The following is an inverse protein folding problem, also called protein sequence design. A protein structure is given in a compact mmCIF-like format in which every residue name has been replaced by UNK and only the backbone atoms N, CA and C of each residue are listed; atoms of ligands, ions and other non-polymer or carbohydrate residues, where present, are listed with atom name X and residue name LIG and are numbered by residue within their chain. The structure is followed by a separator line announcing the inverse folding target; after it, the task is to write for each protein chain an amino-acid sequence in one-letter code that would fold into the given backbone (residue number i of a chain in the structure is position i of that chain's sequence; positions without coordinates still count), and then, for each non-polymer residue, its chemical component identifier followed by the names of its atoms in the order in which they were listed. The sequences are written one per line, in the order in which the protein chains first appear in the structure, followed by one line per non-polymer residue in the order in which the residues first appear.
data_IF_018237370225
#
_entry.id   IF_018237370225
#
_cell.length_a   1.000
_cell.length_b   1.000
_cell.length_c   1.000
_cell.angle_alpha   90.00
_cell.angle_beta   90.00
_cell.angle_gamma   90.00
#
_symmetry.space_group_name_H-M   'P 1'
#
loop_
_entity.id
_entity.type
_entity.pdbx_description
1 polymer ?
#
# COMPACT_ATOMS: atom_id res chain seq x y z
N UNK A 1 9.81 -1.52 18.56
CA UNK A 1 9.74 0.16 17.48
C UNK A 1 9.38 -0.86 16.29
N UNK A 2 10.65 -1.72 15.78
CA UNK A 2 10.95 -1.90 14.48
C UNK A 2 10.56 -3.23 14.26
N UNK A 3 9.46 -4.40 15.27
CA UNK A 3 9.36 -5.91 15.39
C UNK A 3 8.69 -6.11 13.66
N UNK A 4 7.46 -5.73 13.45
CA UNK A 4 7.07 -6.05 12.14
C UNK A 4 7.94 -5.61 11.44
N UNK A 5 8.80 -4.02 10.94
CA UNK A 5 9.90 -4.32 9.84
C UNK A 5 10.89 -5.30 10.08
N UNK A 6 11.42 -5.94 11.51
CA UNK A 6 12.16 -7.04 11.26
C UNK A 6 11.70 -8.40 10.76
N UNK A 7 10.12 -8.65 11.16
CA UNK A 7 9.77 -9.68 10.93
C UNK A 7 9.57 -10.04 9.26
N UNK A 8 9.33 -8.55 8.52
CA UNK A 8 9.15 -8.28 6.83
C UNK A 8 10.35 -8.80 6.18
N UNK A 9 11.26 -8.54 7.02
CA UNK A 9 12.79 -9.00 6.43
C UNK A 9 13.23 -9.88 6.81
N UNK A 10 13.54 -10.82 8.02
CA UNK A 10 13.12 -12.43 8.27
C UNK A 10 12.35 -13.11 7.18
N UNK A 11 11.25 -12.72 7.29
CA UNK A 11 10.16 -13.82 6.25
C UNK A 11 10.76 -14.10 4.60
N UNK A 12 11.65 -12.82 4.55
CA UNK A 12 11.90 -12.41 2.61
C UNK A 12 13.55 -13.43 2.84
N UNK A 13 14.30 -12.45 3.77
CA UNK A 13 15.82 -12.79 3.21
C UNK A 13 16.67 -13.20 4.37
N UNK A 14 17.39 -14.08 4.14
CA UNK A 14 18.63 -14.07 5.53
C UNK A 14 19.28 -13.02 5.85
N UNK A 15 19.60 -12.75 6.87
CA UNK A 15 20.10 -11.41 7.51
C UNK A 15 20.56 -11.90 9.21
N UNK A 16 21.39 -11.06 9.17
CA UNK A 16 21.84 -10.84 10.89
C UNK A 16 21.48 -9.94 11.32
N UNK A 17 21.71 -9.30 12.43
CA UNK A 17 21.18 -7.97 13.63
C UNK A 17 22.44 -6.76 13.27
N UNK A 18 23.16 -7.16 12.40
CA UNK A 18 23.91 -6.14 12.41
C UNK A 18 23.56 -5.55 10.88
N UNK A 19 22.99 -6.16 9.65
CA UNK A 19 22.38 -5.88 8.41
C UNK A 19 20.86 -5.30 8.90
N UNK A 20 20.24 -5.75 9.77
CA UNK A 20 19.13 -5.35 10.14
C UNK A 20 19.72 -3.97 10.94
N UNK A 21 20.61 -3.74 11.91
CA UNK A 21 20.38 -2.52 12.33
C UNK A 21 20.79 -1.25 10.92
N UNK A 22 21.82 -1.52 10.11
CA UNK A 22 21.86 -0.89 8.87
C UNK A 22 20.68 -0.51 8.53
N UNK A 23 19.68 -1.31 7.91
CA UNK A 23 18.03 -1.32 7.84
C UNK A 23 17.60 -0.10 8.31
N UNK A 24 17.33 -0.45 9.73
CA UNK A 24 16.57 0.13 10.67
C UNK A 24 16.80 1.41 11.01
N UNK A 25 18.00 1.92 10.79
CA UNK A 25 18.51 2.98 11.20
C UNK A 25 18.03 4.52 9.71
N UNK A 26 17.96 4.05 8.70
CA UNK A 26 17.28 4.71 7.68
C UNK A 26 15.67 5.23 7.78
N UNK A 27 15.10 4.70 8.97
CA UNK A 27 13.63 4.38 9.19
C UNK A 27 13.21 5.12 9.88
N UNK A 28 12.51 6.64 9.69
CA UNK A 28 11.81 7.36 11.05
C UNK A 28 10.49 7.28 11.45
N UNK A 29 10.47 7.08 12.52
CA UNK A 29 8.77 6.26 13.11
C UNK A 29 8.39 7.33 13.15
N UNK A 30 6.72 7.70 12.34
CA UNK A 30 5.95 9.14 12.31
C UNK A 30 4.72 8.59 12.75
N UNK A 31 4.17 8.89 13.82
CA UNK A 31 2.54 8.77 14.10
C UNK A 31 1.80 9.52 13.61
N UNK A 32 0.60 9.22 13.11
CA UNK A 32 -0.42 9.45 12.33
C UNK A 32 -1.80 10.03 13.17
N UNK A 33 -2.78 10.88 12.88
CA UNK A 33 -4.13 10.79 13.14
C UNK A 33 -4.56 10.13 12.38
N UNK A 34 -5.87 9.91 12.36
CA UNK A 34 -7.48 9.19 11.40
C UNK A 34 -6.97 10.10 10.55
N UNK A 35 -7.33 9.57 8.91
CA UNK A 35 -7.30 10.63 8.00
C UNK A 35 -5.91 11.29 7.47
N UNK A 36 -5.18 11.49 8.18
CA UNK A 36 -4.15 12.25 7.75
C UNK A 36 -3.62 12.10 6.34
N UNK A 37 -3.57 13.09 5.52
CA UNK A 37 -2.82 13.12 4.24
C UNK A 37 -1.43 12.62 4.21
N UNK A 38 -0.70 12.05 3.84
CA UNK A 38 0.61 11.76 3.42
C UNK A 38 1.17 12.14 2.39
N UNK A 39 0.48 12.86 1.58
CA UNK A 39 0.63 12.70 -0.32
C UNK A 39 -1.07 13.54 -0.53
N UNK A 40 -0.58 14.31 -1.44
CA UNK A 40 -1.65 15.21 -2.37
C UNK A 40 -1.62 15.31 -3.77
N UNK A 41 -2.58 14.83 -4.53
CA UNK A 41 -2.33 15.28 -6.09
C UNK A 41 -1.25 16.58 -6.43
N UNK A 42 -0.75 16.73 -7.12
CA UNK A 42 0.09 17.86 -7.38
C UNK A 42 1.76 17.75 -6.65
N UNK A 43 1.60 16.77 -5.42
CA UNK A 43 3.15 17.21 -4.98
C UNK A 43 3.63 15.87 -5.49
N UNK A 44 5.17 16.25 -5.27
CA UNK A 44 5.94 15.01 -5.85
C UNK A 44 6.26 14.23 -4.49
N UNK A 45 6.04 12.41 -4.58
CA UNK A 45 6.42 11.77 -3.75
C UNK A 45 7.86 11.97 -3.35
N UNK A 46 7.86 12.01 -1.46
CA UNK A 46 9.41 11.65 -1.40
C UNK A 46 10.02 10.67 -0.44
N UNK A 47 8.73 9.71 0.48
CA UNK A 47 8.96 8.66 0.78
C UNK A 47 8.21 7.94 0.97
N UNK A 48 8.53 7.00 1.33
CA UNK A 48 8.25 5.42 1.52
C UNK A 48 7.70 4.66 2.66
N UNK A 49 6.50 4.39 2.60
CA UNK A 49 6.09 4.00 4.19
C UNK A 49 5.81 2.92 4.53
N UNK A 50 6.54 2.49 5.48
CA UNK A 50 6.23 0.87 5.96
C UNK A 50 4.99 1.14 7.14
N UNK A 51 3.80 0.33 7.15
CA UNK A 51 3.00 0.02 7.92
C UNK A 51 3.13 -0.79 9.38
N UNK A 52 3.59 -0.13 10.37
CA UNK A 52 3.81 -0.98 11.57
C UNK A 52 2.67 -1.02 12.41
N UNK A 53 1.54 -0.06 12.29
CA UNK A 53 0.46 0.12 13.44
C UNK A 53 -0.68 0.68 12.52
N UNK A 54 -2.22 0.10 11.99
CA UNK A 54 -3.06 0.80 11.06
C UNK A 54 -2.94 0.15 9.47
N UNK A 55 -3.14 1.40 8.81
CA UNK A 55 -3.16 0.91 7.53
C UNK A 55 -3.00 2.67 6.46
N UNK A 56 -2.79 2.33 5.36
CA UNK A 56 -2.83 3.53 4.39
C UNK A 56 -3.72 3.52 3.08
N UNK A 57 -3.98 4.15 2.30
CA UNK A 57 -4.80 4.10 1.35
C UNK A 57 -4.76 4.76 0.34
N UNK A 58 -4.06 4.38 -1.36
CA UNK A 58 -3.91 5.17 -2.49
C UNK A 58 -4.73 5.30 -2.95
N UNK A 59 -4.88 6.57 -3.53
CA UNK A 59 -6.84 6.73 -3.93
C UNK A 59 -6.57 7.93 -5.03
N UNK A 60 -7.06 7.88 -6.41
CA UNK A 60 -7.35 9.05 -7.15
C UNK A 60 -8.82 9.41 -6.74
N UNK A 61 -9.15 10.63 -7.30
CA UNK A 61 -10.45 11.67 -7.02
C UNK A 61 -10.53 12.02 -8.75
N UNK A 62 -12.34 11.42 -9.49
CA UNK A 62 -11.86 12.21 -10.46
C UNK A 62 -12.65 13.70 -10.55
N UNK A 63 -12.76 13.99 -11.70
CA UNK A 63 -13.80 14.89 -12.16
C UNK A 63 -15.47 15.81 -11.21
N UNK A 64 -15.80 14.60 -11.42
CA UNK A 64 -17.00 14.39 -10.85
C UNK A 64 -16.78 14.23 -9.09
N UNK A 65 -15.34 14.29 -8.64
CA UNK A 65 -15.61 14.35 -7.18
C UNK A 65 -15.80 12.36 -6.65
N UNK A 66 -15.37 11.58 -7.35
CA UNK A 66 -15.56 10.13 -7.28
C UNK A 66 -14.15 9.47 -7.00
N UNK A 67 -14.08 8.70 -5.89
CA UNK A 67 -12.94 8.17 -5.33
C UNK A 67 -12.29 7.22 -5.94
N UNK A 68 -11.12 6.80 -7.01
CA UNK A 68 -10.88 5.57 -7.00
C UNK A 68 -9.53 4.68 -6.12
N UNK A 69 -10.09 4.17 -5.64
CA UNK A 69 -9.02 3.72 -4.99
C UNK A 69 -7.87 2.19 -5.46
N UNK A 70 -6.56 2.79 -5.45
CA UNK A 70 -5.46 1.97 -5.96
C UNK A 70 -5.04 0.40 -5.15
N UNK A 71 -4.91 0.97 -4.22
CA UNK A 71 -4.26 -0.07 -3.33
C UNK A 71 -4.69 0.35 -1.63
N UNK A 72 -4.31 -0.84 -0.77
CA UNK A 72 -4.79 -0.46 0.94
C UNK A 72 -2.61 -1.19 1.20
N UNK A 73 -2.17 -0.23 1.98
CA UNK A 73 -1.24 -1.55 3.07
C UNK A 73 -1.56 -1.47 3.74
N UNK A 74 -1.71 -2.43 4.52
CA UNK A 74 -1.94 -3.05 6.08
C UNK A 74 -0.77 -3.27 6.45
N UNK A 75 -0.33 -3.49 8.28
CA UNK A 75 0.25 -3.93 8.90
C UNK A 75 1.29 -4.97 8.46
N UNK A 76 2.66 -4.31 8.30
CA UNK A 76 3.95 -5.42 7.53
C UNK A 76 3.19 -5.28 6.25
N UNK A 77 3.27 -3.49 5.31
CA UNK A 77 3.18 -3.90 3.99
C UNK A 77 3.75 -2.31 3.96
N UNK A 78 4.16 -1.78 2.69
CA UNK A 78 4.98 -1.17 2.73
C UNK A 78 3.58 -0.36 1.48
N UNK A 79 3.83 1.20 1.38
CA UNK A 79 2.91 1.54 0.25
C UNK A 79 3.62 3.09 0.10
N UNK A 80 3.47 3.42 -1.39
CA UNK A 80 3.87 5.17 -1.64
C UNK A 80 3.11 5.41 -3.31
N UNK A 81 2.89 6.48 -3.76
CA UNK A 81 3.14 6.84 -4.98
C UNK A 81 4.32 6.24 -5.82
N UNK A 82 4.74 5.20 -6.20
CA UNK A 82 5.99 4.76 -6.68
C UNK A 82 6.31 5.35 -8.31
N UNK A 83 5.23 5.65 -8.79
CA UNK A 83 5.53 6.48 -10.31
C UNK A 83 6.04 7.81 -9.61
N UNK A 84 5.55 8.94 -9.08
CA UNK A 84 5.76 9.70 -8.22
C UNK A 84 7.11 9.92 -7.75
N UNK A 85 7.20 8.91 -6.56
CA UNK A 85 8.69 8.51 -6.43
C UNK A 85 9.83 8.31 -7.23
N UNK A 86 9.28 7.24 -8.13
CA UNK A 86 10.69 6.95 -9.11
C UNK A 86 10.83 8.33 -10.12
N UNK A 87 9.94 8.25 -10.73
CA UNK A 87 10.24 9.59 -12.36
C UNK A 87 10.37 11.12 -11.71
N UNK A 88 10.39 11.32 -10.26
CA UNK A 88 10.19 12.58 -9.60
C UNK A 88 9.34 13.52 -9.96
N UNK A 89 7.44 13.08 -10.51
CA UNK A 89 7.01 14.34 -11.11
C UNK A 89 6.05 13.82 -10.38
N UNK A 90 4.85 14.90 -10.21
CA UNK A 90 3.95 15.40 -9.73
C UNK A 90 2.66 13.81 -9.53
N UNK A 91 2.50 13.34 -8.36
CA UNK A 91 1.61 12.13 -8.14
C UNK A 91 -0.07 12.86 -8.77
N UNK A 92 -0.62 11.66 -8.86
CA UNK A 92 -1.91 11.73 -9.32
C UNK A 92 -3.13 11.45 -8.22
N UNK A 93 -2.63 10.85 -7.19
CA UNK A 93 -2.87 9.44 -6.17
C UNK A 93 -2.95 10.24 -4.83
N UNK A 94 -3.64 10.82 -4.03
CA UNK A 94 -3.25 10.50 -2.47
C UNK A 94 -2.91 9.86 -2.30
N UNK A 95 -2.00 10.19 -0.77
CA UNK A 95 -1.79 8.88 0.05
C UNK A 95 -2.55 9.14 1.42
N UNK A 96 -3.29 8.71 1.97
CA UNK A 96 -3.73 8.61 3.11
C UNK A 96 -3.92 7.99 4.15
N UNK A 97 -3.84 8.10 5.78
CA UNK A 97 -3.83 6.83 6.83
C UNK A 97 -5.53 6.98 7.30
N UNK A 98 -6.22 5.85 7.02
CA UNK A 98 -7.63 5.67 7.80
C UNK A 98 -8.10 5.56 8.97
N UNK A 99 -6.67 5.31 9.61
CA UNK A 99 -7.07 5.23 11.33
C UNK A 99 -5.69 5.89 12.12
N UNK A 100 -5.86 6.01 12.94
CA UNK A 100 -4.75 6.37 14.02
C UNK A 100 -3.35 5.15 13.51
N UNK A 101 -1.95 5.44 13.15
CA UNK A 101 -1.38 4.84 12.49
C UNK A 101 0.17 4.89 12.72
N UNK A 102 1.15 4.18 13.18
CA UNK A 102 2.12 4.19 13.48
C UNK A 102 2.87 3.89 12.03
N UNK A 103 4.39 4.88 11.35
CA UNK A 103 4.70 4.47 10.50
C UNK A 103 5.97 4.33 10.33
N UNK A 104 6.84 3.44 9.69
CA UNK A 104 8.30 4.05 9.66
C UNK A 104 8.15 4.47 8.00
N UNK A 105 8.95 5.51 8.30
CA UNK A 105 8.94 6.32 7.25
C UNK A 105 10.55 6.10 6.53
N UNK A 106 10.98 6.04 5.14
CA UNK A 106 11.89 6.45 4.68
C UNK A 106 11.97 7.35 3.38
N UNK A 107 12.97 8.28 3.12
CA UNK A 107 12.74 9.08 2.51
C UNK A 107 13.83 8.51 0.75
N UNK A 108 13.33 8.92 -0.04
CA UNK A 108 14.11 8.49 -1.87
C UNK A 108 15.36 8.36 -1.49
N UNK A 109 15.74 9.24 -0.86
CA UNK A 109 17.61 9.12 -0.75
C UNK A 109 17.85 8.27 -0.32
N UNK A 110 17.77 7.82 0.83
CA UNK A 110 17.60 6.58 2.18
C UNK A 110 17.32 5.54 1.60
N UNK A 111 15.88 5.35 0.93
CA UNK A 111 15.64 4.16 0.20
C UNK A 111 16.17 3.77 -1.08
N UNK A 112 16.84 4.55 -1.75
CA UNK A 112 17.99 4.10 -3.12
C UNK A 112 19.25 3.95 -2.43
N UNK A 113 19.53 4.71 -1.19
CA UNK A 113 20.77 4.57 -0.69
C UNK A 113 21.28 2.94 -0.10
N UNK A 114 19.78 2.81 0.34
CA UNK A 114 19.74 1.40 0.84
C UNK A 114 19.39 0.31 -0.01
N UNK A 115 18.64 0.40 -1.22
CA UNK A 115 18.53 -0.86 -2.34
C UNK A 115 20.18 -1.09 -3.07
N UNK A 116 20.96 0.03 -2.90
CA UNK A 116 22.80 0.02 -3.46
C UNK A 116 23.54 -0.65 -2.66
N UNK A 117 23.41 -0.15 -1.44
CA UNK A 117 24.07 -0.66 -0.45
C UNK A 117 23.84 -1.59 0.48
N UNK A 118 22.95 -2.78 0.26
CA UNK A 118 22.51 -3.37 1.40
C UNK A 118 21.67 -4.77 0.61
N UNK A 119 22.35 -5.74 0.43
CA UNK A 119 21.91 -6.85 -0.52
C UNK A 119 20.75 -7.34 -0.10
N UNK A 120 20.51 -7.54 1.54
CA UNK A 120 19.32 -8.06 1.60
C UNK A 120 18.03 -6.98 1.47
N UNK A 121 17.88 -5.31 1.53
CA UNK A 121 17.04 -4.72 1.31
C UNK A 121 16.92 -4.65 -0.26
N UNK A 122 17.68 -4.83 -1.23
CA UNK A 122 18.15 -4.83 -2.52
C UNK A 122 17.02 -6.03 -3.05
N UNK A 123 17.20 -7.22 -2.50
CA UNK A 123 16.24 -8.55 -3.04
C UNK A 123 15.14 -8.41 -2.19
N UNK A 124 14.61 -7.85 -1.05
CA UNK A 124 13.34 -7.13 -0.89
C UNK A 124 12.54 -6.06 -2.07
N UNK A 125 13.29 -5.48 -2.31
CA UNK A 125 12.61 -4.36 -3.09
C UNK A 125 12.97 -4.71 -4.46
N UNK A 126 13.11 -5.89 -5.22
CA UNK A 126 12.79 -6.96 -5.98
C UNK A 126 11.24 -7.42 -5.81
N UNK A 127 11.52 -8.01 -5.08
CA UNK A 127 10.08 -8.98 -4.92
C UNK A 127 8.49 -8.00 -4.09
N UNK A 128 9.10 -7.03 -4.15
CA UNK A 128 7.67 -5.86 -3.49
C UNK A 128 7.45 -5.65 -5.41
N UNK A 129 8.60 -5.48 -6.10
CA UNK A 129 8.08 -4.59 -7.22
C UNK A 129 7.44 -6.04 -8.06
N UNK A 130 7.58 -7.19 -8.25
CA UNK A 130 8.01 -8.14 -8.78
C UNK A 130 6.25 -8.44 -8.44
N UNK A 131 6.08 -8.56 -6.89
CA UNK A 131 4.55 -8.51 -6.47
C UNK A 131 3.72 -7.35 -6.87
N UNK A 132 3.98 -6.63 -6.93
CA UNK A 132 3.30 -4.94 -7.14
C UNK A 132 2.60 -5.57 -8.51
N UNK A 133 3.42 -5.63 -9.56
CA UNK A 133 3.52 -5.32 -11.04
C UNK A 133 2.71 -6.95 -11.57
N UNK A 134 2.83 -7.88 -10.63
CA UNK A 134 1.82 -9.33 -10.96
C UNK A 134 0.56 -8.75 -10.50
N UNK A 135 0.16 -8.49 -9.24
CA UNK A 135 -1.28 -7.59 -8.77
C UNK A 135 -1.72 -6.51 -9.90
N UNK A 136 -0.73 -5.81 -10.56
CA UNK A 136 -1.34 -4.70 -11.39
C UNK A 136 -1.98 -5.40 -12.61
N UNK A 137 -1.19 -5.96 -13.21
CA UNK A 137 -1.60 -7.18 -14.22
C UNK A 137 -2.61 -7.95 -13.92
N UNK A 138 -2.64 -8.99 -12.66
CA UNK A 138 -4.10 -9.66 -12.49
C UNK A 138 -5.47 -8.42 -12.45
N UNK A 139 -5.11 -7.28 -11.59
CA UNK A 139 -5.97 -6.41 -12.07
C UNK A 139 -6.39 -5.76 -13.21
N UNK A 140 -5.87 -5.74 -14.21
CA UNK A 140 -5.84 -5.25 -15.77
C UNK A 140 -6.43 -6.52 -16.36
N UNK A 141 -5.99 -8.13 -16.25
CA UNK A 141 -6.53 -8.93 -16.42
C UNK A 141 -8.33 -9.36 -16.19
N UNK A 142 -7.93 -9.57 -14.46
CA UNK A 142 -9.09 -9.80 -13.94
C UNK A 142 -10.44 -8.69 -13.80
N UNK A 143 -9.84 -7.42 -13.37
CA UNK A 143 -10.89 -6.51 -13.37
C UNK A 143 -11.57 -6.26 -14.65
N UNK A 144 -10.74 -5.90 -15.91
CA UNK A 144 -11.47 -6.09 -17.44
C UNK A 144 -12.25 -7.05 -17.78
N UNK A 145 -12.36 -7.92 -16.92
CA UNK A 145 -13.22 -9.63 -17.98
C UNK A 145 -14.33 -9.60 -16.39
N UNK A 146 -14.00 -9.68 -15.54
CA UNK A 146 -14.89 -10.22 -14.11
C UNK A 146 -16.17 -9.73 -14.09
N UNK A 147 -17.20 -10.27 -13.74
CA UNK A 147 -18.81 -9.61 -13.12
C UNK A 147 -18.44 -9.19 -12.69
N UNK A 148 -18.72 -8.59 -11.21
CA UNK A 148 -19.08 -8.17 -9.94
C UNK A 148 -18.92 -8.67 -8.75
N UNK A 149 -19.39 -9.68 -8.94
CA UNK A 149 -19.69 -10.74 -7.96
C UNK A 149 -18.62 -11.62 -7.66
N UNK A 150 -17.54 -11.90 -9.01
CA UNK A 150 -16.29 -12.58 -8.69
C UNK A 150 -15.49 -11.69 -8.30
N UNK A 151 -15.33 -10.24 -8.08
CA UNK A 151 -14.87 -9.49 -7.87
C UNK A 151 -14.69 -9.68 -6.32
N UNK A 152 -16.07 -9.97 -5.69
CA UNK A 152 -16.45 -10.03 -4.70
C UNK A 152 -15.98 -11.04 -3.85
N UNK A 153 -15.74 -12.40 -4.22
CA UNK A 153 -15.38 -13.64 -4.10
C UNK A 153 -14.05 -13.26 -4.08
N UNK A 154 -13.19 -12.94 -5.23
CA UNK A 154 -12.02 -12.93 -4.63
C UNK A 154 -11.14 -11.99 -3.90
N UNK A 155 -12.39 -10.88 -3.59
CA UNK A 155 -12.12 -10.14 -2.11
C UNK A 155 -12.13 -10.97 -0.88
N UNK A 156 -12.93 -11.77 -0.51
CA UNK A 156 -13.32 -12.77 0.21
C UNK A 156 -12.37 -13.52 0.67
N UNK A 157 -11.71 -14.10 -0.58
CA UNK A 157 -10.64 -15.17 -0.12
C UNK A 157 -9.09 -14.58 -0.27
N UNK A 158 -8.75 -13.89 -0.99
CA UNK A 158 -7.39 -12.85 -0.97
C UNK A 158 -7.00 -11.80 -0.09
N UNK A 159 -8.41 -10.80 0.17
CA UNK A 159 -8.12 -9.99 0.92
C UNK A 159 -9.47 -9.58 2.19
N UNK A 160 -9.49 -10.59 2.90
CA UNK A 160 -10.87 -10.60 3.87
C UNK A 160 -10.64 -9.19 4.87
N UNK A 161 -9.31 -8.77 4.96
CA UNK A 161 -9.48 -7.90 5.83
C UNK A 161 -9.66 -6.49 5.54
N UNK A 162 -10.16 -6.23 4.22
CA UNK A 162 -10.80 -5.23 3.49
C UNK A 162 -12.23 -5.33 4.03
N UNK A 163 -12.90 -6.67 4.26
CA UNK A 163 -14.45 -6.49 4.12
C UNK A 163 -14.54 -6.39 5.88
N UNK A 164 -13.62 -6.23 6.81
CA UNK A 164 -13.61 -6.39 8.08
C UNK A 164 -13.29 -4.87 8.89
N UNK A 165 -12.07 -4.31 8.13
CA UNK A 165 -11.91 -2.99 8.53
C UNK A 165 -11.69 -1.98 7.99
N UNK A 166 -12.26 -1.83 6.50
CA UNK A 166 -12.21 -0.57 5.91
C UNK A 166 -13.91 -0.52 5.68
N UNK A 167 -14.29 0.51 5.04
CA UNK A 167 -15.65 1.44 5.30
C UNK A 167 -16.28 0.26 3.58
N UNK A 168 -17.15 0.14 3.81
CA UNK A 168 -18.23 -0.28 2.56
C UNK A 168 -17.80 0.54 1.13
N UNK A 169 -17.86 1.55 1.74
CA UNK A 169 -17.80 2.78 0.57
C UNK A 169 -16.25 2.71 -0.02
N UNK A 170 -15.40 2.52 0.38
CA UNK A 170 -14.17 2.67 0.03
C UNK A 170 -13.39 0.99 -0.51
N UNK A 171 -14.22 0.29 -0.01
CA UNK A 171 -14.10 -1.37 -0.46
C UNK A 171 -15.12 -1.09 -1.85
N UNK A 172 -15.68 -0.45 -1.91
CA UNK A 172 -16.56 -0.65 -3.38
C UNK A 172 -15.83 0.27 -4.19
N UNK A 173 -15.07 1.46 -3.99
CA UNK A 173 -14.13 2.20 -5.02
C UNK A 173 -12.87 1.32 -5.40
N UNK A 174 -12.57 0.45 -4.55
CA UNK A 174 -11.03 -0.58 -4.38
C UNK A 174 -11.78 -1.47 -5.46
N UNK A 175 -12.93 -1.91 -5.65
CA UNK A 175 -13.64 -2.85 -6.74
C UNK A 175 -13.92 -1.92 -8.06
N UNK A 176 -14.28 -1.01 -8.04
CA UNK A 176 -14.96 -0.05 -9.26
C UNK A 176 -16.19 -0.39 -9.36
N UNK A 177 -16.84 -0.52 -8.52
CA UNK A 177 -18.43 -0.68 -8.48
C UNK A 177 -19.52 0.39 -7.21
N UNK A 178 -20.21 0.88 -7.02
CA UNK A 178 -20.69 1.70 -6.17
C UNK A 178 -21.26 1.02 -4.53
N UNK A 179 -21.30 1.17 -3.66
CA UNK A 179 -21.32 1.09 -2.78
C UNK A 179 -22.84 0.02 -2.12
N UNK A 180 -23.97 0.23 -3.05
CA UNK A 180 -25.46 -0.28 -2.82
C UNK A 180 -24.54 -1.85 -3.97
N UNK A 181 -24.22 -1.47 -4.88
CA UNK A 181 -23.79 -3.05 -5.55
C UNK A 181 -22.99 -3.60 -5.21
N UNK A 182 -22.41 -3.23 -4.22
CA UNK A 182 -21.35 -4.59 -3.06
C UNK A 182 -22.20 -4.54 -2.12
N UNK A 183 -22.92 -3.96 -1.32
CA UNK A 183 -24.13 -4.45 -0.20
C UNK A 183 -24.77 -5.57 -1.12
N UNK A 184 -25.56 -5.33 -2.23
CA UNK A 184 -26.41 -6.51 -2.80
C UNK A 184 -25.67 -7.64 -3.39
N UNK A 185 -24.26 -7.56 -3.74
CA UNK A 185 -23.49 -8.70 -3.89
C UNK A 185 -22.91 -9.52 -2.63
N UNK A 186 -22.73 -8.86 -1.61
CA UNK A 186 -22.21 -9.19 -0.05
C UNK A 186 -23.61 -10.25 0.66
N UNK A 187 -24.85 -9.59 0.20
CA UNK A 187 -26.30 -10.50 0.64
C UNK A 187 -26.15 -11.82 -0.15
N UNK A 188 -26.07 -12.03 -1.38
CA UNK A 188 -25.64 -13.09 -2.04
C UNK A 188 -24.96 -14.08 -1.99
N UNK A 189 -23.62 -13.89 -1.42
CA UNK A 189 -22.77 -14.92 -1.22
C UNK A 189 -22.60 -14.79 0.33
#
# INVERSE_FOLDING_TARGET
MYQQLKKYVTDRVETDEQALQVIFAHFKLTKTKRNALLLTPGQVCKDYYFVNKGFIRLFTVNQAGEEGTRYFAFEGSFGTALPSLIDQQPAFEYIQTVEPSELLVINRESFYQLVETTKQFSLIYRQILEAAFITAQKRIYGFQGLEAIEKVRWLMEYQPKLLTRVSNKMVASYLGMTPATLSRLKSKL
#
